data_IF_536908573209
#
_entry.id   IF_536908573209
#
_cell.length_a   1.000
_cell.length_b   1.000
_cell.length_c   1.000
_cell.angle_alpha   90.00
_cell.angle_beta   90.00
_cell.angle_gamma   90.00
#
_symmetry.space_group_name_H-M   'P 1'
#
loop_
_entity.id
_entity.type
_entity.pdbx_description
1 polymer ?
#
# COMPACT_ATOMS: atom_id res chain seq x y z
N UNK A 1 -20.86 15.16 -30.35
CA UNK A 1 -20.56 13.52 -29.86
C UNK A 1 -20.01 13.29 -28.86
N UNK A 2 -20.70 13.51 -27.04
CA UNK A 2 -20.36 13.53 -26.09
C UNK A 2 -18.92 12.36 -25.61
N UNK A 3 -17.47 13.56 -25.29
CA UNK A 3 -16.57 12.52 -24.79
C UNK A 3 -16.65 12.02 -23.58
N UNK A 4 -17.42 10.84 -22.89
CA UNK A 4 -17.30 10.79 -21.71
C UNK A 4 -15.83 10.26 -21.34
N UNK A 5 -15.03 11.82 -20.75
CA UNK A 5 -13.88 11.11 -19.97
C UNK A 5 -14.52 10.55 -18.60
N UNK A 6 -14.54 9.49 -18.85
CA UNK A 6 -14.64 8.01 -17.49
C UNK A 6 -13.75 8.39 -17.00
N UNK A 7 -13.66 9.46 -15.79
CA UNK A 7 -13.05 9.54 -14.61
C UNK A 7 -13.32 7.83 -13.88
N UNK A 8 -11.73 7.17 -14.18
CA UNK A 8 -10.95 6.52 -13.67
C UNK A 8 -10.89 6.07 -12.01
N UNK A 9 -12.28 5.73 -11.50
CA UNK A 9 -12.76 5.84 -10.14
C UNK A 9 -11.19 4.92 -9.75
N UNK A 10 -10.79 5.54 -8.65
CA UNK A 10 -9.25 5.21 -7.84
C UNK A 10 -10.31 4.22 -6.88
N UNK A 11 -10.60 2.94 -7.58
CA UNK A 11 -10.92 1.73 -6.62
C UNK A 11 -9.64 1.65 -5.56
N UNK A 12 -10.58 2.18 -4.35
CA UNK A 12 -9.81 1.69 -3.02
C UNK A 12 -8.97 0.51 -3.21
N UNK A 13 -7.79 0.93 -3.00
CA UNK A 13 -6.85 -0.60 -3.81
C UNK A 13 -6.79 -1.50 -3.22
N UNK A 14 -7.14 -2.43 -3.32
CA UNK A 14 -7.66 -3.73 -2.50
C UNK A 14 -6.30 -4.49 -1.95
N UNK A 15 -5.23 -3.70 -2.13
CA UNK A 15 -3.86 -4.34 -2.10
C UNK A 15 -3.38 -3.84 -0.81
N UNK A 16 -2.45 -4.03 -0.30
CA UNK A 16 -1.96 -3.53 1.04
C UNK A 16 -0.67 -2.71 0.41
N UNK A 17 -0.82 -1.31 1.10
CA UNK A 17 -0.09 -0.18 0.78
C UNK A 17 1.12 -0.76 0.73
N UNK A 18 1.83 -1.58 2.13
CA UNK A 18 3.23 -1.29 2.29
C UNK A 18 3.52 -2.60 1.39
N UNK A 19 2.92 -3.27 0.86
CA UNK A 19 3.27 -4.16 -0.50
C UNK A 19 4.03 -3.89 -1.64
N UNK A 20 5.23 -4.28 -1.94
CA UNK A 20 6.29 -3.55 -2.92
C UNK A 20 7.78 -4.17 -3.29
N UNK A 21 7.84 -3.83 -4.33
CA UNK A 21 9.15 -4.43 -5.06
C UNK A 21 10.80 -4.01 -4.08
N UNK A 22 11.71 -4.61 -4.30
CA UNK A 22 13.04 -4.57 -4.01
C UNK A 22 13.43 -3.49 -4.75
N UNK A 23 13.13 -2.71 -6.25
CA UNK A 23 13.81 -2.01 -7.11
C UNK A 23 12.81 -0.69 -6.80
N UNK A 24 11.20 -1.07 -6.61
CA UNK A 24 10.56 0.05 -6.50
C UNK A 24 9.40 -0.24 -5.86
N UNK A 25 9.44 0.81 -4.05
CA UNK A 25 8.58 0.47 -3.32
C UNK A 25 7.13 0.83 -3.63
N UNK A 26 6.58 1.49 -4.48
CA UNK A 26 5.18 1.43 -5.24
C UNK A 26 4.68 0.78 -6.20
N UNK A 27 5.74 -0.12 -7.32
CA UNK A 27 5.47 -1.21 -7.87
C UNK A 27 5.20 -1.87 -6.95
N UNK A 28 3.89 -3.44 -7.51
CA UNK A 28 3.83 -4.41 -6.89
C UNK A 28 2.92 -5.38 -7.97
N UNK A 29 3.17 -6.49 -8.34
CA UNK A 29 2.74 -7.45 -8.90
C UNK A 29 0.98 -7.58 -8.27
N UNK A 30 -0.36 -8.13 -9.30
CA UNK A 30 -1.00 -8.22 -9.09
C UNK A 30 -1.69 -9.93 -8.50
N UNK A 31 -0.43 -10.56 -8.51
CA UNK A 31 -0.41 -11.94 -8.52
C UNK A 31 0.69 -12.32 -6.92
N UNK A 32 0.43 -13.44 -6.01
CA UNK A 32 1.47 -13.12 -5.39
C UNK A 32 3.51 -13.93 -6.09
N UNK A 33 4.32 -13.11 -5.50
CA UNK A 33 5.46 -13.23 -5.84
C UNK A 33 6.65 -12.73 -5.16
N UNK A 34 7.36 -14.19 -5.03
CA UNK A 34 8.61 -13.99 -4.29
C UNK A 34 9.72 -12.62 -3.91
N UNK A 35 9.07 -11.87 -5.38
CA UNK A 35 9.60 -10.30 -5.51
C UNK A 35 9.30 -9.51 -4.53
N UNK A 36 8.13 -9.74 -4.02
CA UNK A 36 7.35 -8.83 -2.85
C UNK A 36 8.05 -8.68 -2.04
N UNK A 37 8.23 -7.17 -1.33
CA UNK A 37 8.56 -7.35 -0.20
C UNK A 37 7.76 -6.32 1.21
N UNK A 38 7.57 -7.08 2.41
CA UNK A 38 7.02 -6.05 3.01
C UNK A 38 7.76 -4.81 3.96
N UNK A 39 6.79 -3.48 3.73
CA UNK A 39 7.59 -2.41 4.12
C UNK A 39 7.01 -2.07 5.55
N UNK A 40 6.86 -3.09 6.36
CA UNK A 40 5.87 -2.79 7.57
C UNK A 40 6.95 -2.05 8.68
N UNK A 41 8.36 -3.00 8.62
CA UNK A 41 9.09 -2.77 9.49
C UNK A 41 9.86 -2.20 8.56
N UNK A 42 10.82 -1.23 9.60
CA UNK A 42 12.56 -0.42 9.36
C UNK A 42 13.30 -1.30 7.60
N UNK A 43 13.47 -2.49 7.75
CA UNK A 43 13.76 -3.63 7.39
C UNK A 43 12.75 -4.45 6.48
N UNK A 44 12.81 -3.98 4.63
CA UNK A 44 11.59 -4.93 4.30
C UNK A 44 11.90 -6.06 4.36
N UNK A 45 11.23 -7.09 4.44
CA UNK A 45 10.98 -8.30 4.64
C UNK A 45 10.19 -9.51 4.29
N UNK A 46 10.86 -10.58 3.18
CA UNK A 46 10.74 -11.67 2.24
C UNK A 46 8.59 -11.84 2.69
N UNK A 47 7.79 -11.92 2.08
CA UNK A 47 6.18 -12.63 2.28
C UNK A 47 6.30 -13.98 1.84
N UNK A 48 5.89 -15.16 2.13
CA UNK A 48 5.18 -16.29 1.61
C UNK A 48 4.52 -15.79 0.75
N UNK A 49 4.25 -16.71 -0.08
CA UNK A 49 3.49 -16.74 -1.67
C UNK A 49 1.66 -16.35 -0.80
N UNK A 50 1.54 -17.79 -0.34
CA UNK A 50 0.44 -18.06 0.46
C UNK A 50 -0.05 -17.07 1.23
N UNK A 51 0.95 -16.27 2.03
CA UNK A 51 0.66 -15.17 3.40
C UNK A 51 -0.14 -14.22 2.05
N UNK A 52 0.68 -13.48 0.83
CA UNK A 52 0.58 -12.57 0.05
C UNK A 52 -1.01 -12.96 -0.72
N UNK A 53 -1.20 -14.12 -1.14
CA UNK A 53 -2.69 -14.05 -1.54
C UNK A 53 -4.02 -14.32 -0.70
N UNK A 54 -3.88 -14.54 0.79
CA UNK A 54 -4.20 -14.64 1.45
C UNK A 54 -4.84 -13.16 2.01
N UNK A 55 -3.90 -12.25 2.29
CA UNK A 55 -3.82 -10.96 2.96
C UNK A 55 -3.60 -9.88 1.90
N UNK A 56 -1.70 -9.33 1.59
CA UNK A 56 -1.91 -8.76 1.08
C UNK A 56 -2.11 -8.11 -0.36
N UNK A 57 -2.72 -9.08 -1.26
CA UNK A 57 -3.16 -8.96 -2.54
C UNK A 57 -4.69 -8.94 -2.65
N UNK A 58 -5.23 -8.60 -1.74
CA UNK A 58 -6.85 -8.49 -0.79
C UNK A 58 -7.40 -7.93 0.13
N UNK A 59 -8.48 -7.15 0.02
CA UNK A 59 -9.08 -6.31 0.78
C UNK A 59 -8.99 -7.17 2.26
N UNK A 60 -8.57 -7.97 2.57
CA UNK A 60 -8.26 -8.50 3.85
C UNK A 60 -6.88 -7.80 4.56
N UNK A 61 -6.19 -7.43 3.28
CA UNK A 61 -4.94 -6.88 4.21
C UNK A 61 -5.12 -6.04 6.02
N UNK A 62 -6.10 -5.49 6.10
CA UNK A 62 -6.09 -5.00 7.23
C UNK A 62 -5.83 -6.02 8.48
N UNK A 63 -6.27 -6.93 8.03
CA UNK A 63 -6.29 -8.31 9.49
C UNK A 63 -5.14 -9.09 8.99
N UNK A 64 -3.92 -8.53 8.47
CA UNK A 64 -2.70 -8.99 8.35
C UNK A 64 -2.01 -8.65 10.10
N UNK A 65 -1.17 -9.14 10.69
CA UNK A 65 -0.51 -8.88 12.05
C UNK A 65 0.61 -8.20 11.66
N UNK A 66 1.47 -7.90 10.34
CA UNK A 66 2.33 -6.94 10.35
C UNK A 66 1.84 -5.85 9.95
N UNK A 67 0.61 -5.49 9.24
CA UNK A 67 0.02 -4.29 9.03
C UNK A 67 -0.15 -3.20 10.11
N UNK A 68 0.97 -2.25 9.35
CA UNK A 68 0.29 -1.24 10.77
C UNK A 68 0.01 0.31 9.54
N UNK A 69 -1.49 0.59 10.32
CA UNK A 69 -2.04 1.97 9.51
C UNK A 69 -0.85 2.72 9.25
N UNK A 70 -0.75 3.35 8.17
CA UNK A 70 0.63 4.58 8.63
C UNK A 70 0.03 5.54 9.13
N UNK A 71 0.55 6.67 10.44
CA UNK A 71 -0.28 7.32 10.96
C UNK A 71 -1.09 8.28 9.79
N UNK A 72 -2.07 8.33 9.52
CA UNK A 72 -3.14 9.32 9.00
C UNK A 72 -1.90 10.28 9.21
N UNK A 73 -1.17 11.35 8.40
CA UNK A 73 -0.67 12.49 8.25
C UNK A 73 -1.58 12.97 7.90
N UNK A 74 -2.69 13.92 8.88
CA UNK A 74 -3.65 13.98 8.66
C UNK A 74 -3.69 15.22 7.44
N UNK A 75 -4.70 14.52 6.41
CA UNK A 75 -5.25 15.50 5.65
C UNK A 75 -5.78 16.89 5.49
N UNK A 76 -4.84 17.75 6.38
CA UNK A 76 -4.69 19.15 6.99
C UNK A 76 -3.80 19.46 8.57
N UNK A 77 -2.52 18.42 8.48
CA UNK A 77 -1.63 18.99 8.87
C UNK A 77 -1.02 19.87 8.52
N UNK A 78 -1.22 21.35 8.38
CA UNK A 78 -0.04 22.54 8.15
C UNK A 78 0.83 22.23 9.51
N UNK A 79 2.00 22.27 10.33
CA UNK A 79 2.67 22.60 10.86
C UNK A 79 2.71 23.94 11.25
N UNK A 80 2.59 24.42 12.30
CA UNK A 80 2.24 25.81 12.82
C UNK A 80 4.05 26.19 12.31
N UNK A 81 4.12 27.72 12.03
CA UNK A 81 5.27 28.49 11.59
C UNK A 81 6.13 28.73 12.59
N UNK A 82 7.41 28.01 12.75
CA UNK A 82 8.47 28.31 13.91
C UNK A 82 7.96 29.78 14.64
N UNK A 83 8.38 29.97 15.61
CA UNK A 83 8.28 31.35 16.91
C UNK A 83 8.92 31.82 16.18
N UNK A 84 9.36 33.42 15.28
CA UNK A 84 10.38 34.45 15.19
C UNK A 84 10.45 34.82 16.64
#
# INVERSE_FOLDING_TARGET
MKGSFVAEQRAPNRICPLLGLAEDREARFTYPEAAHLCYAAERPDTIPLDHQAAFCLTSNYPACSRYVEPPEERAGYIPPPPLA
#
